data_IF_427665296142
#
_entry.id   IF_427665296142
#
_cell.length_a   1.000
_cell.length_b   1.000
_cell.length_c   1.000
_cell.angle_alpha   90.00
_cell.angle_beta   90.00
_cell.angle_gamma   90.00
#
_symmetry.space_group_name_H-M   'P 1'
#
loop_
_entity.id
_entity.type
_entity.pdbx_description
1 polymer ?
#
# COMPACT_ATOMS: atom_id res chain seq x y z
N UNK A 1 1.15 8.34 30.44
CA UNK A 1 0.68 9.32 31.28
C UNK A 1 1.31 10.84 30.43
N UNK A 2 -0.24 11.82 30.59
CA UNK A 2 0.07 12.99 29.84
C UNK A 2 0.55 13.76 31.19
N UNK A 3 1.45 14.37 30.65
CA UNK A 3 1.86 15.51 31.38
C UNK A 3 2.18 16.82 30.81
N UNK A 4 1.44 18.28 30.96
CA UNK A 4 2.02 18.95 29.82
C UNK A 4 1.93 19.35 28.73
N UNK A 5 0.27 18.98 27.88
CA UNK A 5 1.05 18.52 26.43
C UNK A 5 1.15 17.56 26.08
N UNK A 6 2.01 16.96 26.55
CA UNK A 6 2.98 15.66 25.70
C UNK A 6 2.33 14.54 26.43
N UNK A 7 2.58 13.38 25.59
CA UNK A 7 2.34 11.81 26.15
C UNK A 7 3.43 11.18 25.93
N UNK A 8 3.95 10.40 26.69
CA UNK A 8 5.08 9.41 26.53
C UNK A 8 4.87 7.94 26.76
N UNK A 9 5.14 7.08 25.46
CA UNK A 9 5.07 5.65 25.82
C UNK A 9 6.20 5.03 25.40
N UNK A 10 6.65 4.17 26.07
CA UNK A 10 7.85 3.27 26.04
C UNK A 10 7.48 1.39 25.79
N UNK A 11 8.07 1.13 24.79
CA UNK A 11 7.39 -0.46 24.15
C UNK A 11 8.92 -1.24 24.78
N UNK A 12 8.60 -2.69 25.10
CA UNK A 12 9.94 -3.00 25.21
C UNK A 12 9.59 -3.92 24.07
N UNK A 13 10.52 -4.82 23.34
CA UNK A 13 10.50 -5.86 22.01
C UNK A 13 11.39 -6.72 22.25
N UNK A 14 11.11 -7.84 22.72
CA UNK A 14 12.24 -8.62 22.39
C UNK A 14 12.13 -9.45 20.64
N UNK A 15 13.75 -9.53 20.27
CA UNK A 15 14.20 -10.33 19.24
C UNK A 15 15.71 -10.47 19.28
N UNK A 16 15.48 -12.18 18.84
CA UNK A 16 16.62 -12.64 18.91
C UNK A 16 17.21 -12.74 19.99
N UNK A 17 16.35 -12.97 21.69
CA UNK A 17 16.70 -13.19 22.48
C UNK A 17 17.54 -11.49 23.03
N UNK A 18 17.34 -11.01 22.20
CA UNK A 18 17.89 -9.52 22.90
C UNK A 18 16.24 -8.65 23.09
N UNK A 19 16.42 -7.73 23.92
CA UNK A 19 15.49 -6.79 24.51
C UNK A 19 15.45 -5.27 23.94
N UNK A 20 14.90 -4.80 23.07
CA UNK A 20 14.86 -3.04 22.44
C UNK A 20 13.74 -2.43 23.13
N UNK A 21 14.00 -1.29 23.72
CA UNK A 21 13.56 -0.27 24.34
C UNK A 21 12.59 0.62 23.11
N UNK A 22 12.09 0.76 22.89
CA UNK A 22 11.52 2.18 21.89
C UNK A 22 10.63 3.13 23.25
N UNK A 23 11.19 4.71 22.93
CA UNK A 23 10.68 5.10 23.63
C UNK A 23 10.00 6.53 22.74
N UNK A 24 8.63 6.70 23.06
CA UNK A 24 7.84 7.63 21.98
C UNK A 24 7.90 8.82 22.98
N UNK A 25 8.35 9.93 22.34
CA UNK A 25 7.59 11.23 22.98
C UNK A 25 6.29 11.91 22.07
N UNK A 26 5.17 12.64 22.13
CA UNK A 26 4.15 12.83 21.46
C UNK A 26 3.96 13.76 21.59
N UNK A 27 3.77 15.11 21.51
CA UNK A 27 3.38 16.65 21.72
C UNK A 27 2.25 17.06 21.20
N UNK A 28 0.98 17.33 21.60
CA UNK A 28 0.02 17.94 21.52
C UNK A 28 0.22 19.29 20.77
N UNK A 29 0.03 19.13 19.20
CA UNK A 29 0.81 20.60 18.20
C UNK A 29 1.97 20.46 18.06
N UNK A 30 2.84 19.36 18.22
CA UNK A 30 4.53 19.11 17.52
C UNK A 30 4.63 17.94 16.92
N UNK A 31 6.06 18.03 17.25
CA UNK A 31 6.69 17.07 16.52
C UNK A 31 7.18 15.65 17.68
N UNK A 32 6.37 14.46 16.70
CA UNK A 32 6.46 13.18 17.25
C UNK A 32 8.09 12.54 17.84
N UNK A 33 8.64 12.32 19.06
CA UNK A 33 10.12 11.97 18.89
C UNK A 33 10.26 10.92 19.62
N UNK A 34 11.33 9.61 18.72
CA UNK A 34 11.40 8.42 18.84
C UNK A 34 12.85 7.66 19.24
N UNK A 35 12.88 7.11 20.01
CA UNK A 35 13.85 6.82 20.40
C UNK A 35 14.26 5.62 20.33
N UNK A 36 15.47 4.53 19.95
CA UNK A 36 15.79 3.08 19.91
C UNK A 36 16.66 3.20 20.94
N UNK A 37 16.47 2.24 21.65
CA UNK A 37 17.34 1.79 22.94
C UNK A 37 18.37 3.32 23.25
N UNK A 38 17.39 4.09 24.00
CA UNK A 38 18.04 5.42 23.96
C UNK A 38 18.65 6.05 22.56
N UNK A 39 18.75 5.90 21.16
CA UNK A 39 19.19 6.39 20.51
C UNK A 39 17.95 7.16 19.15
N UNK A 40 18.35 8.36 19.32
CA UNK A 40 17.07 9.41 18.53
C UNK A 40 17.12 8.43 16.78
N UNK A 41 15.99 7.94 16.58
CA UNK A 41 15.38 7.87 15.31
C UNK A 41 14.78 8.82 14.51
N UNK A 42 15.66 9.35 13.43
CA UNK A 42 15.15 10.04 12.71
C UNK A 42 14.21 9.68 11.29
N UNK A 43 14.22 8.61 11.17
CA UNK A 43 13.56 8.10 9.84
C UNK A 43 12.28 7.37 10.33
N UNK A 44 11.05 7.76 9.77
CA UNK A 44 9.83 7.02 9.97
C UNK A 44 10.18 5.83 8.88
N UNK A 45 10.61 5.19 7.94
CA UNK A 45 10.99 4.19 6.96
C UNK A 45 11.55 3.12 7.79
N UNK A 46 12.63 3.45 8.47
CA UNK A 46 13.78 3.06 9.70
C UNK A 46 12.62 2.33 10.72
N UNK A 47 11.71 3.07 11.41
CA UNK A 47 10.89 2.73 12.59
C UNK A 47 10.07 1.29 12.27
N UNK A 48 9.29 1.74 10.80
CA UNK A 48 8.32 0.85 10.44
C UNK A 48 8.85 -0.37 9.56
N UNK A 49 10.11 -0.29 9.32
CA UNK A 49 10.71 -1.45 8.70
C UNK A 49 11.18 -2.36 9.87
N UNK A 50 11.81 -1.34 10.80
CA UNK A 50 12.04 -2.75 12.37
C UNK A 50 10.93 -3.33 13.29
N UNK A 51 9.96 -2.64 13.25
CA UNK A 51 8.86 -3.20 13.99
C UNK A 51 7.29 -3.20 12.96
N UNK A 52 7.48 -4.05 12.06
CA UNK A 52 6.17 -3.80 11.08
C UNK A 52 4.68 -4.37 11.61
N UNK A 53 4.32 -3.77 11.70
CA UNK A 53 2.75 -3.83 12.24
C UNK A 53 1.35 -4.23 11.03
N UNK A 54 0.77 -5.54 11.45
CA UNK A 54 0.05 -5.75 10.79
C UNK A 54 -1.35 -5.61 11.17
N UNK A 55 -2.43 -4.80 10.78
CA UNK A 55 -3.70 -4.51 11.86
C UNK A 55 -4.92 -5.52 11.08
N UNK A 56 -5.26 -6.11 11.69
CA UNK A 56 -6.54 -6.77 11.22
C UNK A 56 -7.78 -6.03 11.81
N UNK A 57 -9.01 -5.18 11.24
CA UNK A 57 -10.02 -4.63 11.76
C UNK A 57 -11.38 -4.24 11.04
N UNK A 58 -12.10 -4.34 11.45
CA UNK A 58 -13.24 -4.12 10.16
C UNK A 58 -13.02 -3.03 9.22
N UNK A 59 -12.90 -1.99 9.46
CA UNK A 59 -12.78 -0.91 8.62
C UNK A 59 -12.02 -1.61 6.85
N UNK A 60 -11.04 -2.15 7.39
CA UNK A 60 -9.92 -2.97 6.46
C UNK A 60 -10.90 -3.79 5.72
N UNK A 61 -11.75 -4.34 5.70
CA UNK A 61 -12.96 -4.33 4.66
C UNK A 61 -12.95 -3.93 3.45
N UNK A 62 -12.88 -2.97 3.53
CA UNK A 62 -13.13 -1.87 2.32
C UNK A 62 -11.55 -2.32 1.33
N UNK A 63 -10.46 -3.15 1.65
CA UNK A 63 -9.68 -3.88 0.59
C UNK A 63 -10.61 -4.88 0.37
N UNK A 64 -11.25 -5.42 0.48
CA UNK A 64 -12.38 -6.87 -0.31
C UNK A 64 -13.32 -5.59 -0.97
N UNK A 65 -14.16 -5.13 -0.19
CA UNK A 65 -15.62 -4.17 -1.10
C UNK A 65 -15.54 -2.84 -1.73
N UNK A 66 -14.38 -2.47 -1.50
CA UNK A 66 -13.96 -1.30 -1.66
C UNK A 66 -13.04 -1.34 -3.37
N UNK A 67 -12.88 0.07 -4.25
CA UNK A 67 -12.47 0.24 -5.14
C UNK A 67 -10.62 -0.38 -5.36
N UNK A 68 -10.45 0.43 -6.74
CA UNK A 68 -9.56 -0.15 -6.95
C UNK A 68 -8.24 0.69 -5.88
N UNK A 69 -8.48 1.85 -5.16
CA UNK A 69 -7.81 3.09 -4.53
C UNK A 69 -7.64 2.07 -3.51
N UNK A 70 -8.60 1.65 -2.77
CA UNK A 70 -8.27 0.86 -1.18
C UNK A 70 -7.30 0.10 -1.45
N UNK A 71 -7.62 -1.37 -2.66
CA UNK A 71 -6.29 -2.54 -2.90
C UNK A 71 -5.14 -1.63 -3.27
N UNK A 72 -4.71 -0.90 -3.79
CA UNK A 72 -3.49 -0.11 -4.40
C UNK A 72 -2.85 0.39 -3.10
N UNK A 73 -3.52 0.83 -1.79
CA UNK A 73 -3.24 1.62 -0.69
C UNK A 73 -2.67 0.41 0.05
N UNK A 74 -3.42 -0.58 0.34
CA UNK A 74 -3.41 -2.06 0.64
C UNK A 74 -1.72 -2.43 0.30
N UNK A 75 -1.56 -2.83 -0.73
CA UNK A 75 -0.20 -3.10 -1.58
C UNK A 75 0.63 -2.37 -1.79
N UNK A 76 0.39 -1.17 -1.75
CA UNK A 76 1.71 0.08 -1.93
C UNK A 76 2.26 0.07 -0.44
N UNK A 77 1.31 -0.23 1.02
CA UNK A 77 1.77 -0.38 1.82
C UNK A 77 2.88 -1.66 2.26
N UNK A 78 1.96 -2.43 2.01
CA UNK A 78 2.97 -4.17 2.37
C UNK A 78 3.81 -3.99 1.52
N UNK A 79 3.97 -3.56 0.10
CA UNK A 79 5.45 -3.58 -0.56
C UNK A 79 6.59 -2.42 0.04
N UNK A 80 5.80 -1.36 0.55
CA UNK A 80 6.93 -0.29 1.10
C UNK A 80 7.36 -0.84 2.16
N UNK A 81 6.87 -1.49 3.44
CA UNK A 81 6.90 -1.92 4.71
C UNK A 81 8.29 -3.14 4.11
N UNK A 82 8.53 -3.78 3.09
CA UNK A 82 9.19 -4.92 2.65
C UNK A 82 10.75 -4.04 1.84
N UNK A 83 10.39 -3.35 0.79
CA UNK A 83 11.17 -2.90 -0.30
C UNK A 83 11.40 -1.08 0.15
N UNK A 84 12.64 -1.08 0.63
CA UNK A 84 12.86 0.38 0.49
C UNK A 84 13.01 0.89 -1.05
N UNK A 85 13.51 0.37 -2.02
CA UNK A 85 13.58 0.30 -3.30
C UNK A 85 11.92 0.71 -3.75
N UNK A 86 11.29 -0.05 -3.50
CA UNK A 86 9.71 0.03 -3.95
C UNK A 86 9.48 1.73 -3.25
N UNK A 87 9.23 2.20 -2.01
CA UNK A 87 9.22 2.97 -1.67
C UNK A 87 9.70 3.93 -2.08
N UNK A 88 10.74 4.04 -2.10
CA UNK A 88 11.36 5.56 -3.00
C UNK A 88 10.89 5.60 -4.29
N UNK A 89 10.82 4.59 -5.25
CA UNK A 89 10.24 4.68 -6.60
C UNK A 89 8.85 5.00 -6.12
N UNK A 90 7.98 4.58 -5.75
CA UNK A 90 6.35 5.03 -4.95
C UNK A 90 6.77 6.56 -4.67
N UNK A 91 7.07 6.79 -3.87
CA UNK A 91 7.18 8.46 -3.63
C UNK A 91 7.44 9.26 -4.50
N UNK A 92 8.74 8.90 -5.27
CA UNK A 92 9.34 9.99 -6.74
C UNK A 92 8.06 9.87 -7.68
N UNK A 93 7.47 8.51 -8.05
CA UNK A 93 6.28 8.68 -8.84
C UNK A 93 5.11 9.63 -8.70
N UNK A 94 4.90 9.61 -7.16
CA UNK A 94 3.39 10.38 -6.43
C UNK A 94 4.08 11.74 -6.26
N UNK A 95 5.48 12.04 -6.09
CA UNK A 95 5.65 13.84 -6.33
C UNK A 95 5.94 14.02 -8.06
N UNK A 96 6.25 13.27 -8.67
CA UNK A 96 6.14 13.83 -9.96
C UNK A 96 4.88 13.98 -10.67
N UNK A 97 4.11 13.45 -10.15
CA UNK A 97 2.72 13.04 -11.05
C UNK A 97 2.05 14.04 -9.97
N UNK A 98 1.98 14.95 -8.86
CA UNK A 98 1.74 15.75 -8.13
C UNK A 98 2.44 17.04 -9.06
N UNK A 99 3.41 16.83 -9.18
CA UNK A 99 4.21 18.35 -10.22
C UNK A 99 3.33 18.18 -11.26
N UNK A 100 3.55 17.48 -12.08
CA UNK A 100 2.37 17.63 -13.50
C UNK A 100 1.22 17.92 -13.48
N UNK A 101 0.50 17.43 -12.13
CA UNK A 101 -0.89 17.72 -12.38
C UNK A 101 -0.86 19.60 -12.15
N UNK A 102 -0.23 19.81 -10.57
CA UNK A 102 0.00 21.46 -11.03
C UNK A 102 0.25 22.15 -12.02
N UNK A 103 0.70 21.45 -13.26
CA UNK A 103 1.16 22.17 -14.18
C UNK A 103 0.36 22.37 -15.16
N UNK A 104 -0.77 20.89 -15.39
CA UNK A 104 -1.27 20.73 -16.12
C UNK A 104 -3.19 21.84 -15.99
N UNK A 105 -3.05 22.18 -14.35
CA UNK A 105 -4.06 23.01 -14.00
C UNK A 105 -3.67 24.36 -14.75
N UNK A 106 -1.85 24.26 -14.31
CA UNK A 106 -1.82 26.12 -15.09
C UNK A 106 -1.65 26.35 -16.48
N UNK A 107 -1.11 25.05 -17.25
CA UNK A 107 -1.48 25.36 -18.71
C UNK A 107 -2.99 25.40 -18.70
N UNK A 108 -4.21 24.72 -18.62
CA UNK A 108 -5.58 25.13 -18.40
C UNK A 108 -6.58 26.27 -17.98
N UNK A 109 -5.05 27.14 -16.89
CA UNK A 109 -6.12 28.43 -16.54
C UNK A 109 -4.78 29.34 -17.50
N UNK A 110 -4.18 29.00 -18.69
CA UNK A 110 -3.11 30.06 -19.58
C UNK A 110 -2.24 30.48 -19.16
N UNK A 111 -1.55 30.07 -17.60
CA UNK A 111 -0.49 30.19 -16.80
C UNK A 111 0.62 29.37 -17.33
N UNK A 112 0.91 28.69 -18.07
CA UNK A 112 1.99 27.57 -18.46
C UNK A 112 1.88 27.57 -19.97
N UNK A 113 2.96 27.14 -20.11
CA UNK A 113 3.02 26.41 -22.00
C UNK A 113 2.52 25.07 -21.87
N UNK A 114 1.42 24.51 -23.10
CA UNK A 114 1.83 23.00 -22.98
C UNK A 114 2.98 22.41 -23.00
N UNK A 115 4.02 22.77 -23.86
CA UNK A 115 5.41 22.34 -24.28
C UNK A 115 6.10 21.70 -22.83
N UNK A 116 5.45 22.63 -21.38
CA UNK A 116 6.66 22.36 -20.26
C UNK A 116 6.11 21.22 -19.41
N UNK A 117 4.76 20.34 -20.73
CA UNK A 117 4.65 19.45 -19.78
C UNK A 117 5.58 18.03 -20.08
N UNK A 118 5.94 18.31 -21.20
CA UNK A 118 6.72 16.99 -21.82
C UNK A 118 7.82 16.35 -20.73
N UNK A 119 8.55 18.00 -19.99
CA UNK A 119 9.92 17.44 -19.67
C UNK A 119 9.34 16.54 -18.10
N UNK A 120 8.05 16.42 -17.88
CA UNK A 120 7.42 15.89 -16.96
C UNK A 120 6.73 14.59 -17.00
N UNK A 121 6.52 14.21 -18.16
CA UNK A 121 6.13 13.05 -18.88
C UNK A 121 6.84 12.21 -19.27
N UNK A 122 7.92 12.77 -19.43
CA UNK A 122 9.70 11.69 -19.57
C UNK A 122 9.67 11.35 -18.27
N UNK A 123 9.79 12.01 -17.21
CA UNK A 123 10.37 11.57 -15.77
C UNK A 123 9.17 10.72 -15.23
N UNK A 124 7.91 11.08 -15.31
CA UNK A 124 7.04 10.04 -15.05
C UNK A 124 6.65 9.08 -15.59
N UNK A 125 7.25 8.82 -17.16
CA UNK A 125 6.79 7.54 -17.77
C UNK A 125 8.34 6.80 -17.25
N UNK A 126 9.79 7.18 -16.84
CA UNK A 126 10.22 6.52 -16.27
C UNK A 126 10.47 5.48 -15.12
N UNK A 127 9.74 6.91 -14.03
CA UNK A 127 9.29 6.27 -12.74
C UNK A 127 8.50 5.22 -12.53
N UNK A 128 7.27 5.10 -13.70
CA UNK A 128 6.02 4.48 -13.70
C UNK A 128 6.24 3.23 -14.04
N UNK A 129 7.28 3.25 -15.07
CA UNK A 129 7.69 1.66 -16.08
C UNK A 129 8.26 0.65 -14.80
N UNK A 130 9.19 1.71 -13.67
CA UNK A 130 10.03 0.66 -12.32
C UNK A 130 8.88 0.42 -11.87
N UNK A 131 7.86 1.29 -11.49
CA UNK A 131 6.42 1.04 -10.66
C UNK A 131 5.40 0.09 -10.57
N UNK A 132 5.52 -0.24 -11.96
CA UNK A 132 4.67 -1.04 -12.60
C UNK A 132 5.52 -2.55 -12.53
N UNK A 133 6.38 -2.42 -13.05
CA UNK A 133 7.70 -3.97 -13.07
C UNK A 133 7.34 -4.53 -11.14
N UNK A 134 8.28 -3.24 -10.19
CA UNK A 134 8.30 -3.77 -8.92
C UNK A 134 6.34 -4.19 -8.67
N UNK A 135 5.62 -3.26 -8.78
CA UNK A 135 4.36 -4.24 -8.26
C UNK A 135 3.98 -5.78 -8.71
N UNK A 136 4.13 -5.72 -10.08
CA UNK A 136 3.54 -6.95 -10.51
C UNK A 136 5.20 -7.91 -10.22
N UNK A 137 5.96 -8.34 -9.96
CA UNK A 137 6.71 -9.01 -9.18
C UNK A 137 6.45 -9.02 -7.76
N UNK A 138 6.71 -7.93 -7.10
CA UNK A 138 5.96 -8.51 -5.57
C UNK A 138 4.21 -8.82 -5.37
N UNK A 139 3.83 -8.53 -6.24
CA UNK A 139 1.99 -9.02 -6.18
C UNK A 139 2.47 -10.96 -6.66
N UNK A 140 3.15 -11.09 -7.29
CA UNK A 140 3.49 -12.07 -7.82
C UNK A 140 3.79 -13.40 -6.39
N UNK A 141 5.22 -12.54 -6.03
CA UNK A 141 5.33 -13.07 -5.11
C UNK A 141 4.26 -13.60 -3.72
N UNK A 142 3.70 -12.38 -3.39
CA UNK A 142 2.77 -12.07 -2.75
C UNK A 142 1.37 -13.89 -2.85
N UNK A 143 1.28 -13.12 -4.40
CA UNK A 143 0.12 -14.76 -4.79
C UNK A 143 0.81 -15.65 -3.93
N UNK A 144 1.97 -16.36 -4.77
CA UNK A 144 2.74 -17.79 -4.04
C UNK A 144 2.44 -17.36 -2.54
N UNK A 145 2.48 -17.02 -1.77
CA UNK A 145 2.18 -16.41 -0.38
C UNK A 145 0.63 -17.24 0.20
N UNK A 146 0.05 -16.23 -0.42
CA UNK A 146 -1.88 -16.47 -0.39
C UNK A 146 -2.40 -17.98 -0.97
N UNK A 147 -1.55 -18.18 -1.90
CA UNK A 147 -1.78 -19.88 -2.26
C UNK A 147 -1.59 -20.86 -1.36
N UNK A 148 0.29 -20.60 -0.92
CA UNK A 148 0.53 -21.53 -0.03
C UNK A 148 -0.18 -21.82 0.97
N UNK A 149 -0.80 -20.44 1.93
CA UNK A 149 -1.85 -20.33 2.92
C UNK A 149 -3.18 -20.97 2.43
N UNK A 150 -3.49 -20.71 1.20
CA UNK A 150 -4.61 -22.05 0.77
C UNK A 150 -4.87 -23.69 0.74
N UNK A 151 -3.47 -23.33 0.40
CA UNK A 151 -3.44 -25.48 0.53
C UNK A 151 -3.09 -26.05 1.39
N UNK A 152 -3.03 -24.71 2.80
CA UNK A 152 -3.10 -25.69 4.14
C UNK A 152 -4.13 -25.61 4.80
N UNK A 153 -4.98 -25.04 4.38
CA UNK A 153 -6.20 -24.83 4.61
C UNK A 153 -7.51 -25.90 4.32
N UNK A 154 -8.56 -26.77 5.43
CA UNK A 154 -9.12 -27.67 4.97
C UNK A 154 -10.23 -27.61 4.30
N UNK A 155 -10.80 -26.06 4.25
CA UNK A 155 -11.92 -25.95 3.50
C UNK A 155 -11.68 -25.16 1.90
N UNK A 156 -12.63 -25.74 0.93
CA UNK A 156 -12.53 -24.92 -0.24
C UNK A 156 -12.36 -23.51 -0.31
N UNK A 157 -11.40 -22.95 0.05
CA UNK A 157 -11.27 -21.39 0.19
C UNK A 157 -10.15 -20.72 -1.42
N UNK A 158 -10.72 -20.17 -2.56
CA UNK A 158 -10.15 -20.11 -3.62
C UNK A 158 -10.29 -18.77 -3.93
N UNK A 159 -9.10 -17.70 -3.29
CA UNK A 159 -8.96 -16.38 -3.60
C UNK A 159 -7.79 -15.98 -4.29
N UNK A 160 -8.04 -15.30 -5.39
CA UNK A 160 -6.94 -15.02 -6.39
C UNK A 160 -6.97 -13.42 -6.64
N UNK A 161 -5.60 -13.20 -7.00
CA UNK A 161 -5.58 -11.65 -6.74
C UNK A 161 -4.68 -11.61 -8.29
N UNK A 162 -5.18 -10.35 -9.04
CA UNK A 162 -4.27 -10.51 -10.24
C UNK A 162 -4.22 -8.94 -10.87
N UNK A 163 -2.82 -8.82 -10.90
CA UNK A 163 -2.52 -6.83 -11.22
C UNK A 163 -2.85 -6.85 -12.60
N UNK A 164 -3.88 -5.57 -12.53
CA UNK A 164 -4.35 -5.12 -13.59
C UNK A 164 -3.86 -3.57 -13.82
N UNK A 165 -3.05 -3.62 -14.67
CA UNK A 165 -2.01 -2.24 -15.18
C UNK A 165 -3.06 -1.32 -15.72
N UNK A 166 -2.94 -0.52 -15.91
CA UNK A 166 -3.97 0.82 -16.30
C UNK A 166 -2.54 1.26 -17.82
N UNK A 167 -1.46 0.63 -17.62
CA UNK A 167 -0.54 0.60 -18.64
C UNK A 167 -0.58 -0.83 -19.44
N UNK A 168 -1.32 -1.24 -20.77
CA UNK A 168 -0.86 -2.15 -21.37
C UNK A 168 0.59 -2.70 -21.30
N UNK A 169 0.99 -1.33 -22.28
CA UNK A 169 2.22 -1.74 -22.92
C UNK A 169 3.33 -0.48 -22.13
N UNK A 170 4.01 -0.34 -21.12
CA UNK A 170 4.82 0.34 -20.61
C UNK A 170 5.75 1.46 -20.95
N UNK A 171 6.47 0.35 -22.08
CA UNK A 171 7.26 1.26 -23.17
C UNK A 171 6.75 2.23 -24.00
N UNK A 172 4.96 2.19 -24.49
CA UNK A 172 4.50 3.06 -24.87
C UNK A 172 3.88 4.41 -24.32
N UNK A 173 4.32 4.24 -22.96
CA UNK A 173 3.41 5.55 -21.70
C UNK A 173 4.06 6.82 -22.18
N UNK A 174 4.71 7.06 -22.72
CA UNK A 174 5.20 8.65 -22.87
C UNK A 174 3.99 8.49 -23.91
N UNK A 175 4.21 7.86 -25.29
CA UNK A 175 3.17 8.13 -26.41
C UNK A 175 1.87 8.86 -26.11
N UNK A 176 1.60 7.55 -25.02
CA UNK A 176 0.09 7.61 -24.53
C UNK A 176 -0.03 8.99 -23.37
N UNK A 177 0.71 9.44 -22.84
CA UNK A 177 0.70 10.66 -22.15
C UNK A 177 1.00 11.97 -23.42
N UNK A 178 1.88 12.09 -24.22
CA UNK A 178 1.37 12.60 -25.56
C UNK A 178 0.16 12.77 -26.20
N UNK A 179 -0.87 11.27 -26.56
CA UNK A 179 -1.87 11.84 -26.98
C UNK A 179 -2.98 11.82 -26.29
N UNK A 180 -3.50 11.89 -24.68
CA UNK A 180 -3.90 11.88 -23.55
C UNK A 180 -4.05 13.57 -22.96
N UNK A 181 -2.95 14.46 -23.20
CA UNK A 181 -2.41 15.79 -22.96
C UNK A 181 -3.75 16.38 -22.84
N UNK A 182 -4.59 16.50 -24.07
CA UNK A 182 -5.79 17.60 -23.72
C UNK A 182 -6.77 16.98 -23.08
N UNK A 183 -6.63 15.84 -22.33
CA UNK A 183 -7.69 15.46 -21.69
C UNK A 183 -7.12 15.50 -20.85
N UNK A 184 -5.76 15.43 -20.30
CA UNK A 184 -5.08 15.53 -18.81
C UNK A 184 -5.14 17.49 -18.63
N UNK A 185 -5.20 18.47 -19.15
CA UNK A 185 -5.24 19.60 -19.10
C UNK A 185 -6.33 20.14 -19.22
N UNK A 186 -7.78 19.47 -19.66
CA UNK A 186 -9.07 19.62 -19.42
C UNK A 186 -9.22 19.02 -18.13
N UNK A 187 -9.06 18.18 -17.53
CA UNK A 187 -9.55 17.58 -16.32
C UNK A 187 -8.28 17.89 -15.19
N UNK A 188 -7.34 18.64 -15.50
CA UNK A 188 -6.13 19.41 -14.97
C UNK A 188 -5.59 17.88 -13.81
N UNK A 189 -5.53 17.12 -14.70
CA UNK A 189 -5.04 15.98 -13.89
C UNK A 189 -4.40 14.86 -15.49
N UNK A 190 -3.51 14.01 -14.94
CA UNK A 190 -2.98 12.95 -15.25
C UNK A 190 -3.94 11.53 -15.39
N UNK A 191 -4.57 11.31 -16.56
CA UNK A 191 -5.96 10.02 -16.39
C UNK A 191 -5.26 8.80 -16.56
N UNK A 192 -4.27 8.84 -17.23
CA UNK A 192 -3.40 7.25 -17.07
C UNK A 192 -2.10 7.04 -16.33
N UNK A 193 -1.80 6.20 -15.88
CA UNK A 193 -0.76 5.38 -15.04
C UNK A 193 -0.96 4.63 -14.12
N UNK A 194 0.36 4.41 -13.35
CA UNK A 194 -0.12 3.24 -11.96
C UNK A 194 -0.50 3.62 -11.05
N UNK A 195 -1.00 5.01 -10.92
CA UNK A 195 -2.07 5.54 -10.14
C UNK A 195 -3.46 5.45 -10.28
N UNK A 196 -3.58 4.50 -10.99
CA UNK A 196 -5.08 3.84 -11.55
C UNK A 196 -5.14 2.58 -12.40
N UNK A 197 -4.00 1.84 -11.62
CA UNK A 197 -3.70 0.41 -11.65
C UNK A 197 -5.02 -0.04 -10.99
N UNK A 198 -5.26 -1.53 -10.98
CA UNK A 198 -5.70 -2.31 -9.94
C UNK A 198 -5.22 -3.79 -9.58
N UNK A 199 -5.57 -4.35 -8.08
CA UNK A 199 -5.16 -5.30 -7.99
C UNK A 199 -6.11 -6.48 -7.76
N UNK A 200 -7.00 -6.91 -8.43
CA UNK A 200 -8.55 -7.17 -8.36
C UNK A 200 -8.50 -8.87 -8.11
N UNK A 201 -9.26 -8.94 -6.81
CA UNK A 201 -9.69 -9.89 -6.24
C UNK A 201 -10.51 -10.44 -6.61
N UNK A 202 -10.44 -12.24 -6.60
CA UNK A 202 -11.35 -13.09 -6.87
C UNK A 202 -11.81 -13.91 -6.06
N UNK A 203 -12.93 -14.56 -5.97
CA UNK A 203 -13.79 -15.55 -5.16
C UNK A 203 -13.84 -16.59 -5.60
N UNK A 204 -13.15 -17.94 -6.06
CA UNK A 204 -14.15 -18.67 -7.05
C UNK A 204 -14.31 -18.39 -8.44
N UNK A 205 -12.84 -17.68 -8.87
CA UNK A 205 -13.19 -17.04 -10.05
C UNK A 205 -13.93 -16.19 -10.26
N UNK A 206 -14.70 -15.49 -9.56
CA UNK A 206 -15.69 -14.20 -10.13
C UNK A 206 -14.63 -13.65 -9.21
N UNK A 207 -15.21 -11.84 -9.42
CA UNK A 207 -14.95 -10.67 -8.93
C UNK A 207 -15.50 -10.79 -7.44
N UNK A 208 -14.36 -10.62 -6.52
CA UNK A 208 -15.44 -10.71 -5.18
C UNK A 208 -16.13 -9.56 -4.47
N UNK A 209 -15.54 -8.39 -4.98
CA UNK A 209 -16.33 -7.30 -4.82
C UNK A 209 -17.91 -7.56 -5.44
N UNK A 210 -18.34 -7.78 -6.19
CA UNK A 210 -19.52 -7.80 -7.33
C UNK A 210 -20.11 -8.90 -6.34
N UNK A 211 -19.54 -10.58 -7.17
CA UNK A 211 -20.45 -11.88 -6.06
C UNK A 211 -20.26 -11.81 -4.23
N UNK A 212 -19.19 -11.27 -3.54
CA UNK A 212 -18.79 -12.04 -2.45
C UNK A 212 -20.28 -11.22 -1.19
N UNK A 213 -20.37 -12.46 -0.62
CA UNK A 213 -21.38 -12.33 0.55
C UNK A 213 -20.42 -11.87 1.61
N UNK A 214 -20.89 -11.60 2.46
CA UNK A 214 -20.46 -10.79 3.86
C UNK A 214 -19.15 -11.93 4.58
N UNK A 215 -19.45 -13.10 4.97
CA UNK A 215 -18.72 -14.03 5.26
C UNK A 215 -17.50 -13.85 3.96
N UNK A 216 -17.47 -14.39 3.16
CA UNK A 216 -16.38 -14.03 1.92
C UNK A 216 -15.59 -13.39 1.92
N UNK A 217 -15.90 -12.19 2.38
CA UNK A 217 -15.48 -11.01 2.44
C UNK A 217 -14.59 -10.77 3.31
N UNK A 218 -15.04 -11.53 4.36
CA UNK A 218 -14.22 -11.32 5.85
C UNK A 218 -13.17 -12.65 5.85
N UNK A 219 -13.43 -13.78 5.31
CA UNK A 219 -12.67 -14.87 4.68
C UNK A 219 -11.44 -14.35 3.78
N UNK A 220 -11.85 -13.43 2.86
CA UNK A 220 -10.82 -12.68 1.92
C UNK A 220 -9.81 -12.15 2.48
N UNK A 221 -10.45 -10.96 3.76
CA UNK A 221 -9.79 -10.01 4.45
C UNK A 221 -8.74 -11.19 5.26
N UNK A 222 -9.14 -11.87 5.94
CA UNK A 222 -8.32 -12.76 7.08
C UNK A 222 -6.58 -13.65 6.13
N UNK A 223 -7.38 -14.30 5.01
CA UNK A 223 -6.42 -14.70 3.84
C UNK A 223 -5.51 -13.73 3.84
N UNK A 224 -5.89 -12.50 3.43
CA UNK A 224 -4.91 -11.45 3.09
C UNK A 224 -3.93 -11.05 3.72
N UNK A 225 -4.80 -10.84 5.22
CA UNK A 225 -3.95 -10.64 6.18
C UNK A 225 -2.80 -11.63 7.00
N UNK A 226 -3.19 -12.57 6.63
CA UNK A 226 -2.40 -14.10 7.05
C UNK A 226 -0.96 -13.84 5.99
N UNK A 227 -1.48 -13.89 4.92
CA UNK A 227 -0.54 -13.87 3.53
C UNK A 227 0.46 -12.35 4.13
N UNK A 228 -0.19 -10.94 4.58
CA UNK A 228 0.73 -9.89 5.06
C UNK A 228 1.76 -10.47 5.83
N UNK A 229 1.40 -10.99 6.61
CA UNK A 229 2.30 -11.55 7.92
C UNK A 229 3.20 -12.30 7.54
N UNK A 230 2.84 -13.17 6.85
CA UNK A 230 3.99 -14.52 5.92
C UNK A 230 4.97 -13.74 4.81
N UNK A 231 4.44 -12.78 4.43
CA UNK A 231 5.30 -11.89 3.09
C UNK A 231 6.35 -11.03 3.87
N UNK A 232 5.90 -10.66 5.01
CA UNK A 232 6.59 -9.27 5.64
C UNK A 232 8.01 -10.29 5.97
N UNK A 233 7.04 -11.21 6.72
CA UNK A 233 8.22 -12.38 7.96
C UNK A 233 9.10 -13.17 6.86
N UNK A 234 8.83 -13.32 5.58
CA UNK A 234 9.54 -13.86 4.17
C UNK A 234 10.44 -13.02 3.29
N UNK A 235 10.11 -11.87 3.52
CA UNK A 235 11.11 -10.49 3.18
C UNK A 235 11.80 -9.84 4.24
N UNK A 236 11.52 -9.80 5.39
CA UNK A 236 12.44 -9.39 6.55
C UNK A 236 13.14 -10.15 7.40
N UNK A 237 12.92 -11.62 7.73
CA UNK A 237 13.35 -12.49 8.99
C UNK A 237 12.77 -12.33 9.22
N UNK A 238 11.62 -11.44 9.98
CA UNK A 238 10.82 -11.20 11.32
C UNK A 238 9.49 -11.36 11.37
N UNK A 239 9.05 -11.78 12.00
CA UNK A 239 7.43 -11.27 12.31
C UNK A 239 7.05 -10.09 12.30
N UNK A 240 5.75 -9.59 11.76
CA UNK A 240 5.54 -8.73 12.34
C UNK A 240 4.35 -8.79 13.44
N UNK A 241 4.25 -7.27 13.94
CA UNK A 241 2.91 -7.44 15.36
C UNK A 241 1.78 -7.29 14.49
N UNK A 242 1.01 -8.23 15.34
CA UNK A 242 -0.60 -8.47 14.51
C UNK A 242 -0.89 -7.96 15.87
N UNK A 243 -2.13 -7.03 15.38
CA UNK A 243 -3.19 -6.34 16.34
C UNK A 243 -4.79 -6.74 15.67
N UNK A 244 -5.26 -7.49 16.09
CA UNK A 244 -6.55 -7.99 16.03
C UNK A 244 -7.46 -6.93 17.01
N UNK A 245 -8.40 -6.00 15.95
CA UNK A 245 -9.48 -5.72 16.58
C UNK A 245 -10.63 -5.98 16.34
N UNK A 246 -11.39 -6.41 17.14
CA UNK A 246 -13.05 -7.24 16.90
C UNK A 246 -13.66 -7.43 16.22
N UNK A 247 -12.98 -8.36 15.27
CA UNK A 247 -13.46 -8.98 13.94
C UNK A 247 -14.25 -9.77 14.22
N UNK A 248 -14.66 -10.28 15.58
CA UNK A 248 -15.42 -11.55 15.84
C UNK A 248 -16.66 -11.29 16.44
N UNK A 249 -17.05 -9.48 17.16
CA UNK A 249 -18.14 -9.38 17.61
C UNK A 249 -19.59 -9.47 16.67
N UNK A 250 -19.07 -9.72 15.30
CA UNK A 250 -20.38 -9.82 14.36
C UNK A 250 -20.14 -10.99 13.83
N UNK A 251 -19.72 -12.34 14.25
CA UNK A 251 -19.56 -13.88 14.33
C UNK A 251 -21.11 -14.35 14.60
N UNK A 252 -22.33 -14.14 14.32
CA UNK A 252 -22.99 -15.16 14.38
C UNK A 252 -22.78 -16.73 14.95
N UNK A 253 -22.18 -17.13 16.03
CA UNK A 253 -21.97 -18.64 16.19
C UNK A 253 -23.31 -19.11 16.23
N UNK A 254 -24.29 -19.28 14.96
CA UNK A 254 -25.59 -19.72 14.91
C UNK A 254 -25.58 -20.76 16.05
N UNK A 255 -26.88 -21.61 16.13
CA UNK A 255 -26.93 -22.72 16.91
C UNK A 255 -26.29 -23.87 16.21
#
# INVERSE_FOLDING_TARGET
TVFNNVSYSRGLYGKNGTSETIDTEYRIKGSQKTKLNGKKITSRKEQVRRNPVVILSPEEQEITKGGPAERRRFFDRVFSVVSTEYLDTLQTYVKILKQRNALLIRVRDGKARNSEVSTWDERLTTTAINLCSQRKEMLEEFVGVLNYLQSHYEEDVHIGLKYKPNLKDSNKYLGLLSKTRDTDVSFGRTTRGPHKDDMEMYWRGAKTRIVGSQGEHKISLVFLKLAEVLFVKNKTGNFPILLLDDLFAKLDLGP
#
